data_IF_539664738391
#
_entry.id   IF_539664738391
#
_cell.length_a   1.000
_cell.length_b   1.000
_cell.length_c   1.000
_cell.angle_alpha   90.00
_cell.angle_beta   90.00
_cell.angle_gamma   90.00
#
_symmetry.space_group_name_H-M   'P 1'
#
loop_
_entity.id
_entity.type
_entity.pdbx_description
1 polymer ?
#
# COMPACT_ATOMS: atom_id res chain seq x y z
N UNK A 1 -0.15 5.95 15.61
CA UNK A 1 1.18 7.09 14.89
C UNK A 1 0.66 8.73 14.76
N UNK A 2 1.07 9.59 15.10
CA UNK A 2 1.11 10.92 14.61
C UNK A 2 2.02 11.47 14.12
N UNK A 3 1.28 11.63 12.80
CA UNK A 3 1.21 12.48 11.67
C UNK A 3 2.31 11.53 10.45
N UNK A 4 1.64 10.79 9.59
CA UNK A 4 1.79 11.01 8.06
C UNK A 4 1.08 11.30 7.42
N UNK A 5 2.11 12.03 5.86
CA UNK A 5 1.17 11.96 4.93
C UNK A 5 0.50 11.62 3.89
N UNK A 6 -0.42 11.85 3.77
CA UNK A 6 -1.13 11.31 2.81
C UNK A 6 -1.48 12.06 1.17
N UNK A 7 -1.69 11.20 0.32
CA UNK A 7 -2.07 12.13 -0.56
C UNK A 7 -2.85 10.94 -2.15
N UNK A 8 -3.20 11.72 -2.75
CA UNK A 8 -3.95 11.12 -3.93
C UNK A 8 -2.64 10.65 -5.30
N UNK A 9 -2.75 9.46 -5.49
CA UNK A 9 -2.30 9.19 -6.16
C UNK A 9 -2.34 8.36 -8.05
N UNK A 10 -1.89 8.77 -8.86
CA UNK A 10 -1.89 7.93 -10.05
C UNK A 10 -2.45 8.81 -11.06
N UNK A 11 -1.88 9.03 -12.26
CA UNK A 11 -1.90 10.02 -13.45
C UNK A 11 -3.13 9.87 -14.28
N UNK A 12 -2.81 8.66 -14.50
CA UNK A 12 -4.49 7.98 -15.24
C UNK A 12 -5.30 7.66 -14.37
N UNK A 13 -5.31 7.17 -13.33
CA UNK A 13 -6.02 6.36 -12.50
C UNK A 13 -7.01 7.86 -11.57
N UNK A 14 -6.67 8.85 -11.67
CA UNK A 14 -6.90 10.18 -10.93
C UNK A 14 -8.31 10.68 -11.84
N UNK A 15 -7.78 10.79 -13.36
CA UNK A 15 -8.95 11.24 -14.37
C UNK A 15 -9.68 9.84 -14.44
N UNK A 16 -9.62 8.86 -14.42
CA UNK A 16 -10.81 7.67 -14.48
C UNK A 16 -11.23 7.96 -13.42
N UNK A 17 -11.23 7.86 -12.36
CA UNK A 17 -11.92 8.35 -11.17
C UNK A 17 -12.98 9.06 -10.85
N UNK A 18 -12.49 10.56 -11.97
CA UNK A 18 -13.14 11.53 -12.16
C UNK A 18 -14.48 11.19 -13.22
N UNK A 19 -14.06 10.35 -14.37
CA UNK A 19 -14.41 9.87 -15.45
C UNK A 19 -15.37 8.61 -14.86
N UNK A 20 -15.60 8.22 -14.47
CA UNK A 20 -16.55 6.93 -13.98
C UNK A 20 -17.29 7.49 -13.15
N UNK A 21 -17.22 9.21 -12.12
CA UNK A 21 -18.04 9.52 -11.02
C UNK A 21 -17.81 8.57 -9.55
N UNK A 22 -16.65 8.11 -9.34
CA UNK A 22 -16.79 7.40 -8.55
C UNK A 22 -15.18 8.26 -7.52
N UNK A 23 -15.07 7.91 -6.20
CA UNK A 23 -14.44 8.82 -5.02
C UNK A 23 -13.21 7.79 -4.59
N UNK A 24 -13.15 6.42 -5.34
CA UNK A 24 -12.21 5.52 -5.03
C UNK A 24 -10.83 5.73 -5.50
N UNK A 25 -10.30 6.98 -5.32
CA UNK A 25 -8.66 6.80 -5.25
C UNK A 25 -7.94 6.32 -5.09
N UNK A 26 -6.47 6.04 -5.63
CA UNK A 26 -5.05 5.34 -5.10
C UNK A 26 -4.73 6.57 -3.83
N UNK A 27 -4.24 5.93 -3.44
CA UNK A 27 -3.38 6.65 -1.95
C UNK A 27 -1.76 6.54 -2.11
N UNK A 28 -0.96 7.38 -1.61
CA UNK A 28 0.86 7.15 -1.19
C UNK A 28 0.47 7.89 0.56
N UNK A 29 1.11 6.57 1.11
CA UNK A 29 1.27 7.07 2.40
C UNK A 29 2.95 7.43 2.57
N UNK A 30 3.37 8.55 3.25
CA UNK A 30 4.65 8.51 3.48
C UNK A 30 4.72 8.94 5.36
N UNK A 31 5.19 7.88 5.46
CA UNK A 31 5.30 7.93 7.57
C UNK A 31 6.60 8.47 7.55
N UNK A 32 7.47 8.59 7.01
CA UNK A 32 8.72 9.46 7.02
C UNK A 32 8.73 10.92 6.64
N UNK A 33 7.75 11.21 6.65
CA UNK A 33 7.50 12.53 5.79
C UNK A 33 7.94 13.86 6.32
N UNK A 34 7.11 13.55 7.87
CA UNK A 34 7.83 14.79 9.20
C UNK A 34 9.30 14.38 9.97
N UNK A 35 9.15 13.03 9.59
CA UNK A 35 10.45 12.60 11.16
C UNK A 35 11.12 11.07 10.48
N UNK A 36 11.79 11.25 9.56
CA UNK A 36 12.63 10.28 9.16
C UNK A 36 12.96 9.69 10.10
N UNK A 37 12.83 9.39 11.17
CA UNK A 37 12.70 8.06 12.30
C UNK A 37 11.38 7.16 12.34
N UNK A 38 10.17 7.84 11.62
CA UNK A 38 9.18 7.03 11.59
C UNK A 38 8.98 6.36 10.54
N UNK A 39 8.56 4.81 11.00
CA UNK A 39 8.64 3.56 10.12
C UNK A 39 7.44 2.48 10.08
N UNK A 40 6.49 2.53 9.55
CA UNK A 40 5.12 1.71 9.81
C UNK A 40 5.84 -0.11 9.33
N UNK A 41 6.50 -0.36 10.77
CA UNK A 41 6.81 -2.05 10.48
C UNK A 41 7.84 -2.07 9.87
N UNK A 42 8.88 -0.85 9.57
CA UNK A 42 9.83 -0.80 8.61
C UNK A 42 9.93 -0.59 7.29
N UNK A 43 8.42 -0.17 7.27
CA UNK A 43 7.56 0.26 5.46
C UNK A 43 8.07 2.04 5.83
N UNK A 44 8.67 3.29 4.83
CA UNK A 44 8.72 4.30 4.63
C UNK A 44 7.72 4.95 4.07
N UNK A 45 7.33 4.40 2.91
CA UNK A 45 5.79 4.38 2.19
C UNK A 45 5.10 3.19 2.47
N UNK A 46 3.80 3.46 1.80
CA UNK A 46 3.13 2.40 1.43
C UNK A 46 1.92 3.36 0.14
N UNK A 47 1.76 2.06 -0.90
CA UNK A 47 0.75 2.61 -2.17
C UNK A 47 -0.54 1.83 -1.64
N UNK A 48 -1.67 2.65 -1.55
CA UNK A 48 -2.62 1.45 -1.85
C UNK A 48 -3.34 2.11 -3.39
N UNK A 49 -3.43 1.15 -4.01
CA UNK A 49 -4.15 1.17 -5.36
C UNK A 49 -5.36 0.58 -5.42
N UNK A 50 -6.27 0.88 -6.17
CA UNK A 50 -7.73 1.03 -6.09
C UNK A 50 -8.43 -0.27 -6.68
N UNK A 51 -7.17 -0.48 -7.97
CA UNK A 51 -7.17 -1.42 -8.94
C UNK A 51 -8.94 -1.30 -9.88
N UNK A 52 -9.30 0.29 -10.05
CA UNK A 52 -10.16 0.39 -10.34
C UNK A 52 -10.03 0.27 -12.05
N UNK A 53 -9.60 -0.24 -13.02
CA UNK A 53 -8.85 -0.69 -14.10
C UNK A 53 -8.72 -2.39 -14.42
N UNK A 54 -8.89 -3.04 -12.71
CA UNK A 54 -9.01 -4.24 -12.75
C UNK A 54 -10.39 -5.05 -12.41
N UNK A 55 -10.95 -5.72 -12.92
CA UNK A 55 -12.12 -6.23 -12.05
C UNK A 55 -11.86 -7.53 -11.79
N UNK A 56 -11.00 -8.30 -11.68
CA UNK A 56 -10.99 -9.44 -11.60
C UNK A 56 -10.28 -8.42 -9.72
N UNK A 57 -9.26 -7.39 -9.75
CA UNK A 57 -8.55 -7.21 -8.32
C UNK A 57 -7.16 -8.11 -7.99
N UNK A 58 -7.11 -9.13 -9.44
CA UNK A 58 -6.08 -9.73 -9.07
C UNK A 58 -4.32 -10.00 -9.55
N UNK A 59 -4.66 -8.87 -10.95
CA UNK A 59 -3.76 -8.42 -11.97
C UNK A 59 -2.22 -8.15 -11.34
N UNK A 60 -1.96 -6.80 -10.47
CA UNK A 60 -0.99 -6.88 -10.08
C UNK A 60 -0.15 -7.55 -8.66
N UNK A 61 -1.65 -8.33 -8.16
CA UNK A 61 -1.04 -9.06 -6.65
C UNK A 61 -0.77 -10.37 -7.66
N UNK A 62 -1.30 -10.96 -8.56
CA UNK A 62 -0.24 -12.13 -9.35
C UNK A 62 1.07 -11.92 -9.79
N UNK A 63 1.14 -10.50 -10.49
CA UNK A 63 2.27 -10.35 -11.08
C UNK A 63 3.60 -10.66 -10.05
N UNK A 64 3.23 -9.13 -8.87
CA UNK A 64 4.11 -9.21 -7.39
C UNK A 64 4.11 -10.94 -7.22
N UNK A 65 3.57 -11.30 -7.07
CA UNK A 65 3.52 -13.29 -6.46
C UNK A 65 4.62 -13.76 -7.58
N UNK A 66 4.62 -13.51 -8.65
CA UNK A 66 5.34 -14.32 -9.38
C UNK A 66 6.33 -13.86 -9.96
N UNK A 67 6.29 -12.69 -9.61
CA UNK A 67 7.77 -11.88 -9.50
C UNK A 67 8.60 -12.58 -8.47
N UNK A 68 8.39 -12.36 -7.45
CA UNK A 68 8.92 -13.06 -6.43
C UNK A 68 8.99 -14.18 -6.22
N UNK A 69 7.93 -15.41 -6.88
CA UNK A 69 8.41 -16.42 -6.56
C UNK A 69 9.49 -16.97 -8.02
N UNK A 70 9.67 -16.06 -9.10
CA UNK A 70 11.03 -16.26 -9.91
C UNK A 70 12.02 -15.62 -9.65
N UNK A 71 12.33 -15.41 -8.23
CA UNK A 71 13.44 -14.30 -7.73
C UNK A 71 13.93 -13.59 -7.71
N UNK A 72 13.08 -12.59 -8.36
CA UNK A 72 12.89 -11.38 -8.68
C UNK A 72 12.57 -10.57 -8.07
N UNK A 73 13.14 -9.34 -7.90
CA UNK A 73 13.04 -8.02 -6.51
C UNK A 73 11.52 -7.78 -7.30
N UNK A 74 10.65 -8.14 -5.85
CA UNK A 74 9.29 -7.36 -6.46
C UNK A 74 8.98 -6.82 -4.89
N UNK A 75 8.05 -5.58 -4.71
CA UNK A 75 7.94 -4.74 -3.87
C UNK A 75 6.69 -6.17 -2.99
N UNK A 76 6.36 -6.11 -1.78
CA UNK A 76 5.43 -6.44 -1.11
C UNK A 76 4.10 -6.02 -1.09
N UNK A 77 3.38 -6.94 -1.61
CA UNK A 77 1.90 -7.15 -1.46
C UNK A 77 1.24 -8.01 -0.83
N UNK A 78 0.24 -7.49 -0.75
CA UNK A 78 -1.38 -7.64 -0.16
C UNK A 78 -2.50 -7.01 -0.36
N UNK A 79 -3.69 -7.43 0.19
CA UNK A 79 -5.07 -6.94 0.43
C UNK A 79 -5.68 -6.28 1.61
N UNK A 80 -5.73 -4.97 1.27
CA UNK A 80 -6.35 -4.08 2.72
C UNK A 80 -7.84 -3.92 2.68
N UNK A 81 -8.44 -4.39 3.55
CA UNK A 81 -9.91 -3.52 3.07
C UNK A 81 -9.88 -2.23 4.17
N UNK A 82 -9.87 -0.94 3.68
CA UNK A 82 -9.82 0.77 4.11
C UNK A 82 -11.25 0.87 4.31
N UNK A 83 -10.96 1.37 5.60
CA UNK A 83 -11.97 2.41 5.86
C UNK A 83 -12.08 3.87 6.42
N UNK A 84 -12.26 4.75 5.99
CA UNK A 84 -12.06 6.16 6.45
C UNK A 84 -13.26 6.89 7.00
N UNK A 85 -13.16 7.61 8.58
CA UNK A 85 -13.92 8.39 8.99
C UNK A 85 -15.11 7.02 9.49
N UNK A 86 -14.77 5.72 9.84
CA UNK A 86 -16.19 4.80 9.65
C UNK A 86 -16.86 3.98 8.46
N UNK A 87 -16.90 4.96 7.55
CA UNK A 87 -17.29 4.64 6.27
C UNK A 87 -16.18 3.87 5.58
N UNK A 88 -16.64 3.02 4.79
CA UNK A 88 -16.37 1.67 4.04
C UNK A 88 -15.71 2.23 2.83
N UNK A 89 -14.81 2.12 2.51
CA UNK A 89 -13.54 2.61 1.43
C UNK A 89 -13.97 1.41 0.48
N UNK A 90 -13.32 0.32 1.17
CA UNK A 90 -13.47 -0.80 0.00
C UNK A 90 -11.91 -1.80 0.18
N UNK A 91 -11.83 -2.61 -0.97
CA UNK A 91 -11.04 -3.38 -1.00
C UNK A 91 -9.93 -2.67 -2.02
N UNK A 92 -8.46 -2.72 -1.41
CA UNK A 92 -7.34 -2.37 -2.21
C UNK A 92 -6.20 -2.79 -2.12
N UNK A 93 -5.45 -2.53 -2.77
CA UNK A 93 -4.01 -3.35 -2.88
C UNK A 93 -2.94 -2.79 -2.40
N UNK A 94 -2.56 -3.10 -1.07
CA UNK A 94 -1.53 -2.40 -0.90
C UNK A 94 -0.06 -2.84 -1.10
N UNK A 95 0.68 -2.22 -1.78
CA UNK A 95 2.02 -2.48 -1.88
C UNK A 95 2.86 -1.32 -1.41
N UNK A 96 4.41 -1.60 -1.24
CA UNK A 96 5.51 -0.97 -0.67
C UNK A 96 5.75 -0.19 -1.90
N UNK A 97 6.18 0.97 -1.39
CA UNK A 97 6.71 2.18 -2.42
C UNK A 97 7.95 1.67 -3.18
N UNK A 98 7.97 1.24 -4.56
CA UNK A 98 9.08 1.17 -5.16
C UNK A 98 10.39 2.23 -5.31
N UNK A 99 10.26 3.65 -4.26
CA UNK A 99 11.37 4.34 -4.55
C UNK A 99 12.15 4.45 -3.37
N UNK A 100 13.51 3.57 -4.05
CA UNK A 100 14.57 3.37 -3.07
C UNK A 100 14.49 2.06 -2.58
N UNK A 101 14.09 0.78 -3.58
CA UNK A 101 14.66 -0.28 -3.40
C UNK A 101 15.75 -0.77 -3.12
N UNK A 102 16.35 -0.83 -1.88
CA UNK A 102 17.81 -0.79 -1.87
C UNK A 102 18.10 -2.51 -2.71
N UNK A 103 19.31 -2.90 -2.86
CA UNK A 103 19.37 -4.16 -3.19
C UNK A 103 19.00 -5.15 -2.04
N UNK A 104 18.83 -6.37 -2.68
CA UNK A 104 18.36 -7.67 -1.63
C UNK A 104 19.16 -8.15 -0.78
N UNK A 105 20.14 -7.50 -0.46
CA UNK A 105 21.59 -7.52 0.69
C UNK A 105 21.01 -7.32 1.87
N UNK A 106 19.83 -6.74 2.11
CA UNK A 106 19.33 -6.73 3.38
C UNK A 106 18.68 -8.32 3.85
N UNK A 107 19.36 -9.04 4.60
CA UNK A 107 18.60 -10.18 5.09
C UNK A 107 17.37 -10.21 6.03
N UNK A 108 16.91 -9.18 6.39
CA UNK A 108 15.15 -8.61 6.50
C UNK A 108 14.19 -9.00 5.87
N UNK A 109 14.72 -9.50 4.10
CA UNK A 109 13.88 -9.80 3.46
C UNK A 109 13.32 -11.46 3.09
N UNK A 110 14.63 -12.09 3.79
CA UNK A 110 14.18 -13.30 4.00
C UNK A 110 12.91 -13.84 5.21
N UNK A 111 12.65 -13.27 5.69
CA UNK A 111 11.80 -13.33 7.13
C UNK A 111 10.47 -12.57 6.29
N UNK A 112 10.04 -12.13 4.72
CA UNK A 112 9.32 -11.66 4.56
C UNK A 112 8.17 -12.87 4.50
N UNK A 113 8.23 -14.05 4.46
CA UNK A 113 6.96 -15.62 4.48
C UNK A 113 6.28 -15.54 5.94
N UNK A 114 6.74 -14.62 7.44
CA UNK A 114 5.91 -14.71 8.18
C UNK A 114 5.52 -13.05 8.12
N UNK A 115 5.50 -11.94 7.49
CA UNK A 115 5.12 -10.80 7.70
C UNK A 115 3.71 -10.67 6.55
N UNK A 116 3.86 -11.51 5.26
CA UNK A 116 2.32 -11.57 4.74
C UNK A 116 0.91 -11.76 5.52
N UNK A 117 1.02 -11.85 6.84
CA UNK A 117 -0.41 -11.85 7.82
C UNK A 117 -0.39 -10.57 8.55
N UNK A 118 0.45 -9.89 8.38
CA UNK A 118 0.61 -8.69 9.71
C UNK A 118 -0.30 -7.33 9.03
N UNK A 119 -0.74 -7.73 7.41
CA UNK A 119 -1.15 -6.31 7.27
C UNK A 119 -2.73 -5.97 7.52
N UNK A 120 -3.39 -7.12 7.98
CA UNK A 120 -4.77 -7.79 8.40
C UNK A 120 -5.69 -6.46 9.59
N UNK A 121 -4.47 -5.48 9.86
CA UNK A 121 -5.53 -4.65 11.00
C UNK A 121 -4.91 -2.93 10.80
N UNK A 122 -5.07 -2.79 9.66
CA UNK A 122 -5.18 -1.57 9.61
C UNK A 122 -6.70 -0.79 10.51
N UNK A 123 -6.35 -0.70 11.85
CA UNK A 123 -7.61 -0.43 12.99
C UNK A 123 -7.81 1.11 12.88
N UNK A 124 -8.36 2.17 12.61
CA UNK A 124 -8.29 3.14 12.64
C UNK A 124 -7.35 3.97 13.72
N UNK A 125 -6.63 4.63 13.61
CA UNK A 125 -6.60 5.91 15.11
C UNK A 125 -7.47 6.27 15.67
N UNK A 126 -7.78 5.89 16.50
CA UNK A 126 -9.21 6.53 17.61
C UNK A 126 -8.47 8.41 18.13
N UNK A 127 -8.72 9.12 17.64
CA UNK A 127 -8.41 10.63 18.01
C UNK A 127 -9.34 10.41 19.79
N UNK A 128 -8.72 10.32 20.52
CA UNK A 128 -8.99 10.51 21.64
C UNK A 128 -8.33 11.74 22.17
N UNK A 129 -9.32 12.76 22.58
CA UNK A 129 -9.20 14.04 22.97
C UNK A 129 -7.93 14.25 24.05
#
# INVERSE_FOLDING_TARGET
MKNCAIRAKGNTSLSNVKQYGNDRYSFKIEFDHYDNTLTYHGLDKLVLNNNIQDNTLMKDYLTYRMMAYMGVDAPLVSYAFITVNREDFGLYLALEAVEGIAPLSCPCMLSARSRQNCLSVLTPCSNSA
#
